data_IF_441151628983
#
_entry.id   IF_441151628983
#
_cell.length_a   1.000
_cell.length_b   1.000
_cell.length_c   1.000
_cell.angle_alpha   90.00
_cell.angle_beta   90.00
_cell.angle_gamma   90.00
#
_symmetry.space_group_name_H-M   'P 1'
#
loop_
_entity.id
_entity.type
_entity.pdbx_description
1 polymer ?
#
# COMPACT_ATOMS: atom_id res chain seq x y z
N UNK A 1 1.18 -24.74 -17.86
CA UNK A 1 2.46 -24.64 -17.30
C UNK A 1 2.28 -25.06 -15.44
N UNK A 2 3.65 -25.08 -14.97
CA UNK A 2 3.42 -25.62 -13.63
C UNK A 2 3.13 -24.20 -12.60
N UNK A 3 2.31 -24.68 -11.60
CA UNK A 3 2.06 -23.28 -11.12
C UNK A 3 3.12 -23.48 -9.67
N UNK A 4 4.17 -22.10 -10.13
CA UNK A 4 5.65 -22.14 -9.63
C UNK A 4 5.84 -21.20 -7.99
N UNK A 5 4.28 -20.12 -8.06
CA UNK A 5 3.45 -20.01 -6.98
C UNK A 5 3.10 -20.79 -5.59
N UNK A 6 2.36 -21.35 -6.01
CA UNK A 6 2.13 -22.81 -5.13
C UNK A 6 3.30 -23.42 -4.47
N UNK A 7 4.07 -23.78 -5.81
CA UNK A 7 5.29 -24.41 -5.28
C UNK A 7 6.06 -23.56 -4.35
N UNK A 8 6.77 -22.29 -4.82
CA UNK A 8 7.36 -21.44 -4.06
C UNK A 8 6.77 -21.37 -2.53
N UNK A 9 5.10 -20.99 -2.05
CA UNK A 9 4.70 -20.96 -0.66
C UNK A 9 4.71 -21.97 -0.18
N UNK A 10 4.61 -23.48 -0.61
CA UNK A 10 4.70 -24.79 0.13
C UNK A 10 6.20 -25.33 0.87
N UNK A 11 7.17 -24.65 -0.35
CA UNK A 11 8.83 -24.61 0.61
C UNK A 11 8.83 -23.43 1.50
N UNK A 12 8.72 -21.99 0.96
CA UNK A 12 8.54 -21.30 1.91
C UNK A 12 7.92 -21.61 3.86
N UNK A 13 6.78 -21.81 3.42
CA UNK A 13 6.40 -22.07 4.72
C UNK A 13 6.46 -23.68 5.16
N UNK A 14 7.32 -24.33 5.00
CA UNK A 14 8.05 -25.45 5.00
C UNK A 14 6.37 -26.27 4.62
N UNK A 15 5.36 -26.76 4.12
CA UNK A 15 4.13 -27.53 4.41
C UNK A 15 4.27 -28.31 3.04
N UNK A 16 4.03 -29.71 3.39
CA UNK A 16 4.34 -30.81 2.62
C UNK A 16 2.62 -30.46 1.95
N UNK A 17 2.18 -31.10 0.42
CA UNK A 17 1.27 -31.25 -0.12
C UNK A 17 0.13 -31.95 0.30
N UNK A 18 0.96 -33.00 1.20
CA UNK A 18 -0.24 -33.73 2.15
C UNK A 18 -0.85 -32.57 3.20
N UNK A 19 0.14 -32.46 4.35
CA UNK A 19 -0.63 -30.83 4.90
C UNK A 19 -1.71 -29.90 4.38
N UNK A 20 -0.93 -29.67 3.46
CA UNK A 20 -2.22 -29.05 2.35
C UNK A 20 -3.30 -29.37 1.88
N UNK A 21 -3.11 -30.62 1.52
CA UNK A 21 -4.33 -31.69 0.82
C UNK A 21 -5.46 -31.98 1.90
N UNK A 22 -4.72 -32.17 3.14
CA UNK A 22 -5.98 -32.19 4.70
C UNK A 22 -6.71 -30.90 4.68
N UNK A 23 -5.44 -29.77 5.02
CA UNK A 23 -5.89 -28.27 5.41
C UNK A 23 -7.11 -27.96 4.62
N UNK A 24 -7.08 -28.38 3.17
CA UNK A 24 -8.57 -27.59 2.17
C UNK A 24 -8.91 -29.06 1.81
N UNK A 25 -9.51 -29.71 2.03
CA UNK A 25 -10.41 -31.35 2.34
C UNK A 25 -9.93 -31.87 0.46
N UNK A 26 -8.79 -31.94 0.48
CA UNK A 26 -8.46 -32.93 -0.85
C UNK A 26 -7.79 -33.98 -1.05
N UNK A 27 -7.68 -34.56 -2.15
CA UNK A 27 -6.75 -35.64 -1.99
C UNK A 27 -4.93 -35.17 -2.35
N UNK A 28 -3.96 -35.58 -2.11
CA UNK A 28 -2.57 -34.99 -2.33
C UNK A 28 -2.54 -35.18 -3.57
N UNK A 29 -2.93 -35.75 -4.15
CA UNK A 29 -2.78 -36.00 -5.69
C UNK A 29 -3.76 -34.65 -6.99
N UNK A 30 -4.45 -34.61 -5.95
CA UNK A 30 -5.14 -33.12 -6.32
C UNK A 30 -3.86 -31.85 -6.25
N UNK A 31 -3.41 -31.80 -5.11
CA UNK A 31 -3.10 -31.06 -5.08
C UNK A 31 -1.31 -30.64 -5.80
N UNK A 32 -1.01 -32.21 -6.29
CA UNK A 32 0.33 -32.26 -7.01
C UNK A 32 -0.23 -31.61 -8.57
N UNK A 33 -1.56 -32.20 -8.75
CA UNK A 33 -2.05 -31.47 -10.41
C UNK A 33 -2.18 -30.48 -10.37
N UNK A 34 -2.60 -29.72 -9.23
CA UNK A 34 -2.35 -28.07 -9.14
C UNK A 34 -1.00 -26.94 -8.95
N UNK A 35 0.15 -28.20 -8.88
CA UNK A 35 1.42 -27.26 -9.05
C UNK A 35 1.87 -28.10 -10.26
N UNK A 36 2.07 -29.54 -10.79
CA UNK A 36 2.88 -29.79 -11.28
C UNK A 36 1.97 -29.55 -13.25
N UNK A 37 0.69 -30.11 -13.21
CA UNK A 37 -0.15 -29.56 -14.57
C UNK A 37 -0.34 -28.37 -14.77
N UNK A 38 -0.38 -27.52 -13.57
CA UNK A 38 -1.09 -25.62 -13.22
C UNK A 38 -2.25 -25.70 -13.04
N UNK A 39 -2.89 -26.87 -12.93
CA UNK A 39 -4.55 -26.79 -13.14
C UNK A 39 -5.16 -26.22 -12.31
N UNK A 40 -6.33 -24.75 -12.71
CA UNK A 40 -6.72 -24.47 -11.66
C UNK A 40 -7.71 -24.50 -10.80
N UNK A 41 -7.97 -24.65 -9.50
CA UNK A 41 -8.73 -25.49 -8.66
C UNK A 41 -9.98 -24.93 -8.82
N UNK A 42 -11.23 -25.40 -8.96
CA UNK A 42 -12.98 -24.40 -8.60
C UNK A 42 -12.54 -23.24 -7.41
N UNK A 43 -13.28 -22.59 -7.45
CA UNK A 43 -13.25 -21.56 -6.43
C UNK A 43 -13.73 -21.94 -5.02
N UNK A 44 -14.00 -22.93 -4.64
CA UNK A 44 -13.77 -23.22 -2.79
C UNK A 44 -12.44 -23.56 -2.83
N UNK A 45 -11.87 -24.35 -3.36
CA UNK A 45 -10.63 -24.72 -3.09
C UNK A 45 -9.20 -23.71 -3.13
N UNK A 46 -9.03 -22.89 -4.03
CA UNK A 46 -8.48 -21.58 -4.72
C UNK A 46 -8.41 -20.40 -3.12
N UNK A 47 -9.80 -20.30 -2.66
CA UNK A 47 -9.82 -19.01 -1.72
C UNK A 47 -9.64 -20.09 -0.08
N UNK A 48 -9.89 -21.44 -0.22
CA UNK A 48 -9.10 -22.21 1.01
C UNK A 48 -7.69 -22.03 0.97
N UNK A 49 -7.17 -22.81 -0.26
CA UNK A 49 -5.22 -22.74 -0.64
C UNK A 49 -4.89 -21.04 -0.21
N UNK A 50 -5.63 -19.99 -0.46
CA UNK A 50 -5.28 -18.45 -0.06
C UNK A 50 -5.44 -17.90 1.03
N UNK A 51 -6.45 -18.77 1.49
CA UNK A 51 -6.54 -18.29 2.76
C UNK A 51 -5.76 -19.42 3.98
N UNK A 52 -5.41 -20.54 3.48
CA UNK A 52 -4.27 -21.36 4.55
C UNK A 52 -3.10 -20.66 4.51
N UNK A 53 -2.10 -20.02 3.51
CA UNK A 53 -1.33 -19.20 3.39
C UNK A 53 -1.12 -17.90 3.58
N UNK A 54 -2.24 -17.15 4.06
CA UNK A 54 -3.03 -15.66 4.13
C UNK A 54 -2.02 -15.05 2.76
N UNK A 55 -2.20 -15.48 1.47
CA UNK A 55 -1.74 -14.63 0.33
C UNK A 55 -3.46 -14.70 -0.30
N UNK A 56 -3.68 -13.56 -1.16
CA UNK A 56 -4.28 -13.39 -2.03
C UNK A 56 -4.37 -14.50 -3.38
N UNK A 57 -5.86 -14.96 -3.14
CA UNK A 57 -6.30 -16.21 -4.60
C UNK A 57 -5.36 -15.95 -5.60
N UNK A 58 -5.56 -14.52 -6.28
CA UNK A 58 -5.21 -14.30 -7.47
C UNK A 58 -3.63 -14.34 -7.72
N UNK A 59 -2.74 -13.85 -6.37
CA UNK A 59 -1.24 -14.51 -6.46
C UNK A 59 -0.83 -15.75 -6.62
N UNK A 60 -1.89 -16.57 -5.95
CA UNK A 60 -1.48 -18.08 -6.97
C UNK A 60 -2.10 -18.74 -8.06
N UNK A 61 -3.15 -18.06 -8.21
CA UNK A 61 -3.83 -17.98 -9.29
C UNK A 61 -4.25 -17.13 -10.66
N UNK A 62 -3.35 -16.37 -10.87
CA UNK A 62 -4.12 -15.03 -11.84
C UNK A 62 -4.58 -15.02 -12.74
N UNK A 63 -4.79 -16.01 -13.26
CA UNK A 63 -5.66 -16.43 -14.15
C UNK A 63 -6.96 -16.86 -14.44
N UNK A 64 -7.56 -17.74 -13.11
CA UNK A 64 -7.98 -17.98 -12.51
C UNK A 64 -9.76 -17.44 -12.74
N UNK A 65 -9.64 -16.10 -12.50
CA UNK A 65 -10.83 -15.22 -12.62
C UNK A 65 -10.93 -14.65 -14.03
N UNK A 66 -11.88 -14.91 -14.82
CA UNK A 66 -12.16 -14.35 -16.22
C UNK A 66 -12.10 -13.23 -15.82
N UNK A 67 -12.20 -12.39 -16.98
CA UNK A 67 -12.00 -10.48 -17.13
C UNK A 67 -13.20 -10.34 -16.45
N UNK A 68 -14.46 -10.88 -16.71
CA UNK A 68 -15.35 -10.19 -16.25
C UNK A 68 -15.64 -9.80 -14.49
N UNK A 69 -15.23 -11.01 -13.97
CA UNK A 69 -14.98 -11.22 -12.37
C UNK A 69 -14.02 -10.33 -12.06
N UNK A 70 -13.08 -9.98 -12.81
CA UNK A 70 -11.46 -9.38 -12.50
C UNK A 70 -12.49 -7.88 -12.27
N UNK A 71 -13.42 -7.38 -13.36
CA UNK A 71 -13.81 -6.07 -13.73
C UNK A 71 -14.80 -5.95 -12.54
N UNK A 72 -15.57 -6.61 -12.16
CA UNK A 72 -16.47 -6.69 -11.42
C UNK A 72 -15.78 -6.67 -10.15
N UNK A 73 -15.04 -7.28 -9.47
CA UNK A 73 -14.56 -7.48 -7.92
C UNK A 73 -13.85 -5.80 -8.11
N UNK A 74 -12.90 -5.47 -8.90
CA UNK A 74 -12.12 -4.43 -9.42
C UNK A 74 -12.91 -3.40 -8.97
N UNK A 75 -14.24 -3.06 -9.82
CA UNK A 75 -15.19 -1.89 -9.17
C UNK A 75 -15.92 -2.02 -8.36
N UNK A 76 -15.82 -3.30 -7.36
CA UNK A 76 -16.28 -2.99 -5.88
C UNK A 76 -15.18 -2.72 -5.14
N UNK A 77 -14.09 -2.34 -5.44
CA UNK A 77 -13.24 -1.71 -4.49
C UNK A 77 -13.35 -0.18 -4.38
N UNK A 78 -14.02 0.23 -5.44
CA UNK A 78 -13.97 1.43 -5.35
C UNK A 78 -14.74 2.32 -3.95
N UNK A 79 -15.02 2.94 -2.94
CA UNK A 79 -15.37 3.04 -2.11
C UNK A 79 -15.97 4.37 -2.20
N UNK A 80 -15.28 5.47 -3.15
CA UNK A 80 -15.64 6.81 -3.52
C UNK A 80 -14.69 7.19 -4.50
N UNK A 81 -15.21 8.14 -4.91
CA UNK A 81 -13.98 8.74 -5.87
C UNK A 81 -14.33 10.56 -5.68
N UNK A 82 -13.33 11.54 -5.31
CA UNK A 82 -13.72 12.32 -5.11
C UNK A 82 -13.29 13.44 -6.31
N UNK A 83 -14.00 14.34 -6.71
CA UNK A 83 -12.84 15.18 -7.76
C UNK A 83 -11.53 16.09 -7.29
N UNK A 84 -11.53 16.16 -5.99
CA UNK A 84 -10.35 16.71 -5.33
C UNK A 84 -10.09 16.45 -3.87
N UNK A 85 -8.70 15.68 -3.39
CA UNK A 85 -8.22 16.24 -2.26
C UNK A 85 -8.85 16.48 -1.04
N UNK A 86 -9.41 18.08 -1.51
CA UNK A 86 -9.89 18.81 -0.35
C UNK A 86 -11.05 19.01 -0.19
N UNK A 87 -11.83 17.77 -1.19
CA UNK A 87 -13.32 17.50 -0.93
C UNK A 87 -13.42 16.16 -0.02
N UNK A 88 -12.15 15.34 0.55
CA UNK A 88 -12.33 14.10 1.30
C UNK A 88 -12.67 15.07 2.41
N UNK A 89 -13.71 14.38 3.52
CA UNK A 89 -13.98 14.73 4.53
C UNK A 89 -12.82 14.64 5.84
N UNK A 90 -12.99 15.80 6.79
CA UNK A 90 -11.57 15.59 7.75
C UNK A 90 -11.50 14.05 8.48
N UNK A 91 -12.92 13.61 8.54
CA UNK A 91 -13.08 12.43 9.68
C UNK A 91 -12.91 11.28 8.66
N UNK A 92 -13.60 11.13 7.40
CA UNK A 92 -12.66 10.43 6.30
C UNK A 92 -11.03 9.45 7.11
N UNK A 93 -10.18 10.84 6.85
CA UNK A 93 -8.95 10.84 7.39
C UNK A 93 -8.41 10.32 9.15
N UNK A 94 -9.69 10.74 9.90
CA UNK A 94 -9.26 10.03 11.19
C UNK A 94 -9.85 8.30 10.88
N UNK A 95 -10.97 8.25 10.11
CA UNK A 95 -11.75 7.02 10.28
C UNK A 95 -10.25 5.55 9.31
N UNK A 96 -9.76 6.37 8.46
CA UNK A 96 -8.32 5.94 8.07
C UNK A 96 -7.59 4.89 8.57
N UNK A 97 -7.32 6.47 9.61
CA UNK A 97 -5.64 5.76 10.50
C UNK A 97 -6.46 5.13 11.74
N UNK A 98 -7.60 5.51 12.70
CA UNK A 98 -8.16 5.38 13.93
C UNK A 98 -8.23 3.28 13.46
N UNK A 99 -8.67 3.15 12.32
CA UNK A 99 -9.41 1.53 12.31
C UNK A 99 -8.11 1.03 12.17
N UNK A 100 -6.97 1.34 11.51
CA UNK A 100 -5.99 0.54 11.09
C UNK A 100 -5.48 -0.55 12.49
N UNK A 101 -5.50 -1.69 12.07
CA UNK A 101 -4.71 -2.77 13.47
C UNK A 101 -3.47 -2.73 13.16
N UNK A 102 -3.56 -3.37 11.86
CA UNK A 102 -1.81 -4.53 11.13
C UNK A 102 -0.73 -2.89 10.87
N UNK A 103 -1.45 -2.56 9.99
CA UNK A 103 -0.45 -1.34 9.17
C UNK A 103 -1.09 -0.02 8.89
N UNK A 104 -0.35 0.77 9.21
CA UNK A 104 -0.09 2.62 8.37
C UNK A 104 0.85 2.70 7.45
N UNK A 105 0.30 3.20 5.97
CA UNK A 105 1.48 3.51 5.11
C UNK A 105 1.50 4.55 4.34
N UNK A 106 1.98 5.38 4.33
CA UNK A 106 2.20 7.01 3.88
C UNK A 106 2.96 7.08 2.32
N UNK A 107 2.95 7.07 1.50
CA UNK A 107 3.85 7.84 0.74
C UNK A 107 3.35 9.01 -0.48
N UNK A 108 3.99 9.99 -0.21
CA UNK A 108 4.11 10.88 -1.23
C UNK A 108 5.00 11.75 -1.31
N UNK A 109 5.74 12.81 -1.77
CA UNK A 109 6.29 13.40 -1.66
C UNK A 109 6.60 14.44 -0.67
N UNK A 110 6.03 15.48 -0.33
CA UNK A 110 5.70 16.42 0.93
C UNK A 110 4.72 15.93 1.69
N UNK A 111 3.69 15.17 1.64
CA UNK A 111 2.89 14.86 2.85
C UNK A 111 2.24 16.17 3.34
N UNK A 112 2.71 17.18 3.51
CA UNK A 112 2.46 18.21 4.11
C UNK A 112 1.36 18.51 5.23
N UNK A 113 0.11 18.36 4.37
CA UNK A 113 -1.15 18.72 5.12
C UNK A 113 -1.30 18.04 5.81
N UNK A 114 -0.54 16.39 6.04
CA UNK A 114 -0.86 15.29 7.00
C UNK A 114 -0.19 15.64 8.08
N UNK A 115 1.04 16.08 7.88
CA UNK A 115 2.27 16.71 8.99
C UNK A 115 1.85 17.29 9.55
N UNK A 116 1.24 18.39 9.19
CA UNK A 116 0.76 19.90 9.82
C UNK A 116 -0.60 19.54 10.92
N UNK A 117 -1.02 18.76 10.65
CA UNK A 117 -2.60 18.21 11.56
C UNK A 117 -2.12 17.21 12.58
N UNK A 118 -1.56 18.15 13.52
CA UNK A 118 -1.58 17.32 15.07
C UNK A 118 -2.25 16.82 15.38
N UNK A 119 -3.87 16.78 15.06
CA UNK A 119 -4.21 15.30 15.79
C UNK A 119 -4.24 14.22 15.00
N UNK A 120 -4.02 14.27 13.60
CA UNK A 120 -3.94 13.24 12.75
C UNK A 120 -2.64 12.63 13.05
N UNK A 121 -1.06 13.14 13.41
CA UNK A 121 0.06 13.00 13.97
C UNK A 121 -0.14 12.21 15.29
N UNK A 122 -0.76 12.40 16.08
CA UNK A 122 -1.39 12.21 17.61
C UNK A 122 -1.78 11.01 17.48
N UNK A 123 -2.99 10.74 16.03
CA UNK A 123 -3.55 9.29 15.68
C UNK A 123 -2.70 8.39 15.60
N UNK A 124 -2.01 8.51 14.60
CA UNK A 124 -0.75 7.86 14.12
C UNK A 124 0.21 7.21 15.10
N UNK A 125 0.78 8.06 16.02
CA UNK A 125 1.33 8.04 17.21
C UNK A 125 1.25 6.79 18.26
N UNK A 126 -0.62 7.07 18.58
CA UNK A 126 -1.38 6.32 19.15
C UNK A 126 -1.54 4.82 18.92
N UNK A 127 -1.55 4.93 17.43
CA UNK A 127 -1.83 3.33 16.63
C UNK A 127 -0.85 2.56 16.71
N UNK A 128 0.73 3.63 16.73
CA UNK A 128 1.69 2.97 16.82
C UNK A 128 2.26 2.41 17.99
N UNK A 129 1.71 3.21 18.98
CA UNK A 129 1.87 2.41 20.28
C UNK A 129 1.02 1.41 20.75
N UNK A 130 0.08 1.10 20.33
CA UNK A 130 -0.55 -0.05 20.27
C UNK A 130 -0.29 -1.25 19.42
N UNK A 131 0.89 -1.13 18.57
CA UNK A 131 1.22 -1.98 17.93
C UNK A 131 1.47 -2.55 16.36
N UNK A 132 0.37 -1.03 16.13
CA UNK A 132 0.12 -1.14 14.74
C UNK A 132 1.91 -0.67 13.90
N UNK A 133 2.47 -1.32 12.67
CA UNK A 133 3.07 -1.23 11.98
C UNK A 133 3.07 0.39 11.36
N UNK A 134 3.52 1.33 11.09
CA UNK A 134 3.67 2.87 10.68
C UNK A 134 4.58 2.90 9.36
N UNK A 135 4.48 3.07 8.00
CA UNK A 135 6.14 3.04 7.37
C UNK A 135 5.42 4.62 6.55
N UNK A 136 6.18 5.69 6.43
CA UNK A 136 6.08 7.01 6.35
C UNK A 136 7.50 6.63 4.94
N UNK A 137 6.99 6.96 3.85
CA UNK A 137 8.12 7.72 2.95
C UNK A 137 7.90 8.83 1.96
N UNK A 138 9.01 9.77 2.29
CA UNK A 138 8.34 11.05 1.92
C UNK A 138 9.60 11.25 0.78
N UNK A 139 9.59 12.25 -0.47
CA UNK A 139 10.27 12.65 -0.87
C UNK A 139 11.99 13.08 -0.66
N UNK A 140 13.01 12.25 -1.09
CA UNK A 140 14.19 13.30 -0.73
C UNK A 140 14.14 14.75 -1.04
N UNK A 141 14.06 15.75 -0.29
CA UNK A 141 14.32 17.00 -0.71
C UNK A 141 15.81 17.43 -1.43
N UNK A 142 16.31 17.07 -1.74
CA UNK A 142 17.59 16.80 -2.27
C UNK A 142 17.31 16.01 -3.80
N UNK A 143 16.50 15.22 -4.04
CA UNK A 143 15.72 14.58 -5.24
C UNK A 143 15.58 15.71 -6.10
N UNK A 144 16.39 15.48 -7.52
CA UNK A 144 15.65 16.56 -9.01
C UNK A 144 14.09 16.03 -9.32
N UNK A 145 13.83 14.96 -8.95
CA UNK A 145 12.46 14.46 -9.49
C UNK A 145 11.43 15.58 -8.24
N UNK A 146 11.75 15.58 -6.63
CA UNK A 146 10.95 17.07 -5.57
C UNK A 146 10.96 17.97 -6.28
N UNK A 147 12.32 19.06 -6.95
CA UNK A 147 12.02 19.97 -7.56
C UNK A 147 11.41 20.07 -8.95
N UNK A 148 11.38 18.84 -9.57
CA UNK A 148 10.60 18.52 -10.84
C UNK A 148 8.90 18.99 -10.48
N UNK A 149 8.90 18.52 -9.59
CA UNK A 149 7.53 18.13 -8.67
C UNK A 149 6.93 19.38 -8.19
N UNK A 150 7.97 20.50 -7.67
CA UNK A 150 7.38 21.84 -7.62
C UNK A 150 7.49 22.74 -8.91
N UNK A 151 8.05 22.06 -9.71
CA UNK A 151 8.70 23.35 -11.11
C UNK A 151 7.03 22.80 -11.48
N UNK A 152 6.27 21.79 -11.67
CA UNK A 152 5.43 21.16 -12.71
C UNK A 152 4.11 22.16 -11.75
N UNK A 153 4.17 21.77 -10.30
CA UNK A 153 2.85 22.80 -9.93
C UNK A 153 3.11 23.96 -9.29
N UNK A 154 3.78 24.09 -10.09
CA UNK A 154 3.78 26.44 -10.24
C UNK A 154 4.63 26.73 -9.03
N UNK A 155 5.15 25.89 -7.76
CA UNK A 155 5.66 26.60 -6.63
C UNK A 155 7.05 26.22 -6.39
N UNK A 156 7.76 25.71 -7.39
CA UNK A 156 9.44 25.65 -7.89
C UNK A 156 10.47 25.02 -6.34
N UNK A 157 10.62 25.61 -5.84
CA UNK A 157 12.00 25.48 -4.51
C UNK A 157 10.79 25.62 -3.06
N UNK A 158 9.58 25.67 -3.39
CA UNK A 158 8.56 25.34 -2.15
C UNK A 158 8.72 24.07 -1.84
N UNK A 159 8.30 23.06 -3.20
CA UNK A 159 8.31 21.58 -2.58
C UNK A 159 9.55 21.10 -2.01
N UNK A 160 10.64 20.98 -2.07
CA UNK A 160 11.29 20.86 -1.19
C UNK A 160 11.43 21.45 0.21
N UNK A 161 11.21 22.16 0.51
CA UNK A 161 11.11 23.13 1.71
C UNK A 161 9.45 22.75 2.27
N UNK A 162 8.57 22.45 2.03
CA UNK A 162 7.50 21.58 2.33
C UNK A 162 7.95 19.66 2.57
N UNK A 163 8.37 19.36 2.02
CA UNK A 163 9.56 18.17 2.21
C UNK A 163 10.24 17.88 3.82
N UNK A 164 10.93 18.93 3.86
CA UNK A 164 12.38 19.16 4.70
C UNK A 164 10.99 19.42 6.56
N UNK A 165 10.23 20.19 6.00
CA UNK A 165 8.97 20.80 7.26
C UNK A 165 8.13 19.45 7.64
N UNK A 166 7.94 18.70 6.65
CA UNK A 166 7.36 17.92 6.86
C UNK A 166 7.71 16.65 7.61
N UNK A 167 9.09 16.04 7.11
CA UNK A 167 10.00 15.66 7.95
C UNK A 167 10.34 15.99 9.05
N UNK A 168 10.78 16.83 9.36
CA UNK A 168 10.61 17.99 10.74
C UNK A 168 9.59 17.71 11.31
N UNK A 169 8.15 17.84 11.23
CA UNK A 169 6.89 17.49 11.98
C UNK A 169 6.75 15.98 12.12
N UNK A 170 7.11 14.79 11.28
CA UNK A 170 7.22 13.87 11.53
C UNK A 170 8.35 12.71 12.14
N UNK A 171 9.36 13.22 12.92
CA UNK A 171 10.31 13.01 13.60
C UNK A 171 9.72 12.56 15.02
N UNK A 172 8.64 13.92 15.24
CA UNK A 172 8.11 13.51 16.68
C UNK A 172 7.33 11.93 16.70
N UNK A 173 7.14 11.44 15.73
CA UNK A 173 6.60 9.80 15.70
C UNK A 173 8.01 9.25 15.47
N UNK A 174 8.91 9.33 15.36
CA UNK A 174 10.19 8.01 15.36
C UNK A 174 10.47 7.54 16.99
N UNK A 175 9.85 8.36 17.64
CA UNK A 175 9.97 8.00 19.56
C UNK A 175 9.16 6.78 19.73
N UNK A 176 8.00 6.46 19.17
CA UNK A 176 7.09 5.72 18.98
C UNK A 176 7.27 4.43 18.51
N UNK A 177 7.34 3.02 19.19
CA UNK A 177 8.07 1.66 18.75
C UNK A 177 7.01 1.63 17.09
N UNK A 178 7.62 1.10 16.29
CA UNK A 178 6.79 0.40 15.31
C UNK A 178 6.74 1.70 14.01
N UNK A 179 7.30 2.98 14.17
CA UNK A 179 7.41 4.15 13.19
C UNK A 179 8.18 3.88 12.25
N UNK A 180 8.45 3.57 10.89
CA UNK A 180 9.65 3.97 10.32
C UNK A 180 9.72 4.95 8.91
N UNK A 181 10.67 5.99 8.91
CA UNK A 181 10.51 7.19 8.12
C UNK A 181 11.58 6.58 7.28
N UNK A 182 11.11 6.51 5.39
CA UNK A 182 12.12 6.61 4.66
C UNK A 182 11.98 7.63 3.49
N UNK A 183 13.14 8.21 2.64
CA UNK A 183 13.11 9.08 1.40
C UNK A 183 13.45 8.47 0.26
N UNK A 184 12.36 8.38 -0.14
CA UNK A 184 12.79 8.13 -1.94
C UNK A 184 13.04 9.05 -2.99
N UNK A 185 14.01 8.65 -3.90
CA UNK A 185 14.13 9.74 -4.94
C UNK A 185 13.23 8.77 -6.25
N UNK A 186 11.98 8.96 -6.22
CA UNK A 186 10.87 8.37 -7.24
C UNK A 186 10.05 9.19 -7.80
N UNK A 187 10.17 9.46 -9.17
CA UNK A 187 9.20 10.02 -9.72
C UNK A 187 7.72 9.24 -9.05
N UNK A 188 6.91 9.79 -8.71
CA UNK A 188 5.44 9.46 -8.19
C UNK A 188 4.07 10.24 -9.17
N UNK A 189 3.60 8.83 -9.21
CA UNK A 189 2.25 9.52 -10.34
C UNK A 189 1.15 9.51 -9.18
N UNK A 190 1.33 9.03 -8.42
CA UNK A 190 -0.03 9.05 -7.07
C UNK A 190 0.80 9.31 -5.94
N UNK A 191 0.40 9.95 -4.90
CA UNK A 191 0.47 9.43 -3.47
C UNK A 191 -0.66 8.26 -3.05
N UNK A 192 0.10 7.49 -1.85
CA UNK A 192 -1.27 6.67 -1.11
C UNK A 192 -0.81 6.40 0.14
N UNK A 193 -2.37 6.83 0.61
CA UNK A 193 -2.24 6.45 2.40
C UNK A 193 -3.07 5.65 2.25
N UNK A 194 -2.48 4.78 3.58
CA UNK A 194 -2.91 3.27 3.86
C UNK A 194 -3.41 3.02 5.16
N UNK A 195 -4.67 2.39 5.58
CA UNK A 195 -5.05 2.03 6.45
C UNK A 195 -5.54 0.32 6.44
N UNK A 196 -4.60 -0.86 6.92
CA UNK A 196 -5.05 -2.25 6.46
C UNK A 196 -5.18 -2.09 4.99
N UNK A 197 -6.41 -2.82 4.76
CA UNK A 197 -7.27 -2.75 3.26
C UNK A 197 -7.64 -1.79 2.92
N UNK A 198 -7.55 -0.58 3.73
CA UNK A 198 -8.08 0.84 2.99
C UNK A 198 -6.99 1.41 2.32
N UNK A 199 -7.24 2.35 1.25
CA UNK A 199 -6.25 3.39 0.85
C UNK A 199 -7.23 4.54 0.03
N UNK A 200 -6.22 5.32 0.50
CA UNK A 200 -6.51 6.45 -0.53
C UNK A 200 -5.68 6.95 -1.20
N UNK A 201 -5.83 6.95 -2.45
CA UNK A 201 -4.80 7.32 -3.90
C UNK A 201 -5.09 8.68 -4.24
N UNK A 202 -4.11 9.36 -4.05
CA UNK A 202 -4.06 10.80 -4.75
C UNK A 202 -3.41 11.11 -6.14
N UNK A 203 -4.08 10.96 -7.27
CA UNK A 203 -3.34 10.91 -8.44
C UNK A 203 -2.75 12.24 -8.47
N UNK A 204 -1.40 12.23 -9.26
CA UNK A 204 -0.80 13.42 -9.48
C UNK A 204 -0.60 13.92 -10.72
N UNK A 205 -1.98 14.48 -11.16
CA UNK A 205 -1.85 15.23 -12.85
C UNK A 205 -1.22 16.58 -12.92
N UNK A 206 0.01 16.15 -14.33
CA UNK A 206 0.66 17.34 -14.44
C UNK A 206 0.45 18.65 -14.81
N UNK A 207 0.72 19.78 -14.09
CA UNK A 207 0.76 21.11 -13.63
C UNK A 207 -0.69 21.12 -12.88
N UNK A 208 -0.86 20.54 -12.26
CA UNK A 208 -2.11 20.52 -11.09
C UNK A 208 -1.51 20.53 -9.65
N UNK A 209 -1.59 20.76 -8.52
CA UNK A 209 -1.36 20.81 -7.41
C UNK A 209 -2.35 19.40 -6.47
N UNK A 210 -1.41 18.50 -6.06
CA UNK A 210 -2.41 17.26 -5.51
C UNK A 210 -3.55 17.55 -4.62
N UNK A 211 -3.56 18.87 -4.52
CA UNK A 211 -4.49 18.99 -3.33
C UNK A 211 -5.88 19.47 -4.66
N UNK A 212 -5.41 19.46 -5.61
CA UNK A 212 -6.72 19.94 -6.76
C UNK A 212 -7.11 18.82 -7.98
N UNK A 213 -5.95 17.77 -7.02
CA UNK A 213 -6.23 16.23 -8.13
C UNK A 213 -7.38 15.60 -7.59
N UNK A 214 -7.67 14.57 -8.94
CA UNK A 214 -8.61 13.38 -8.37
C UNK A 214 -8.21 12.43 -7.20
N UNK A 215 -9.20 11.76 -6.44
CA UNK A 215 -8.89 11.45 -5.35
C UNK A 215 -9.73 9.62 -5.15
N UNK A 216 -9.35 8.81 -4.75
CA UNK A 216 -10.12 7.43 -4.74
C UNK A 216 -9.80 7.02 -3.35
N UNK A 217 -10.90 6.26 -2.54
CA UNK A 217 -10.91 5.50 -1.88
C UNK A 217 -11.41 4.05 -2.00
N UNK A 218 -10.31 3.59 -2.24
CA UNK A 218 -10.73 2.17 -2.42
C UNK A 218 -10.54 0.91 -1.01
N UNK A 219 -11.24 0.12 -0.76
CA UNK A 219 -10.94 -0.81 -0.16
C UNK A 219 -10.60 -2.55 -1.13
N UNK A 220 -9.27 -2.59 -0.49
CA UNK A 220 -9.16 -4.19 -1.18
C UNK A 220 -9.85 -5.25 -0.98
N UNK A 221 -10.24 -5.99 -1.63
CA UNK A 221 -11.01 -7.22 -1.77
C UNK A 221 -10.56 -8.18 -2.26
N UNK A 222 -11.02 -9.41 -1.91
CA UNK A 222 -10.84 -10.90 -2.55
C UNK A 222 -11.09 -10.78 -3.94
N UNK A 223 -10.06 -10.98 -5.21
CA UNK A 223 -10.24 -10.94 -6.28
C UNK A 223 -10.17 -9.26 -7.27
N UNK A 224 -9.79 -8.22 -6.55
CA UNK A 224 -9.84 -6.90 -7.41
C UNK A 224 -8.32 -7.14 -7.15
N UNK A 225 -8.24 -6.35 -8.20
CA UNK A 225 -6.51 -5.65 -8.79
C UNK A 225 -6.06 -4.31 -8.65
N UNK A 226 -7.22 -3.33 -8.39
CA UNK A 226 -6.54 -1.85 -8.23
C UNK A 226 -6.20 -2.05 -7.15
N UNK A 227 -6.46 -2.30 -6.12
CA UNK A 227 -5.66 -1.90 -4.67
C UNK A 227 -4.84 -2.72 -4.58
N UNK A 228 -4.49 -3.64 -5.30
CA UNK A 228 -2.97 -4.78 -5.36
C UNK A 228 -1.96 -3.61 -5.96
N UNK A 229 -2.55 -3.10 -7.10
CA UNK A 229 -1.57 -2.28 -8.03
C UNK A 229 -1.18 -1.44 -7.37
N UNK A 230 -1.92 -0.50 -6.24
CA UNK A 230 -1.31 0.80 -5.75
C UNK A 230 -0.23 -0.44 -4.51
N UNK A 231 -0.18 -1.02 -3.67
CA UNK A 231 -0.02 -1.62 -2.53
C UNK A 231 1.47 -2.33 -3.12
N UNK A 232 1.20 -2.61 -4.50
CA UNK A 232 2.50 -2.98 -5.22
C UNK A 232 3.65 -1.37 -5.08
N UNK A 233 3.15 -1.17 -5.67
CA UNK A 233 3.59 0.21 -5.66
C UNK A 233 4.25 0.31 -4.67
N UNK A 234 3.37 0.86 -3.82
CA UNK A 234 4.22 1.38 -2.41
C UNK A 234 5.09 0.42 -1.31
N UNK A 235 5.07 -1.20 -2.22
CA UNK A 235 6.14 -1.90 -1.52
C UNK A 235 7.31 -1.64 -2.47
N UNK A 236 7.32 -1.62 -3.76
CA UNK A 236 8.51 -1.13 -4.77
C UNK A 236 9.43 0.25 -4.37
N UNK A 237 8.75 1.33 -4.00
CA UNK A 237 9.15 2.39 -3.68
C UNK A 237 9.98 2.32 -2.36
N UNK A 238 8.62 1.51 -1.35
CA UNK A 238 9.61 1.61 0.30
C UNK A 238 11.15 0.61 -0.05
N UNK A 239 10.93 -0.71 -0.73
CA UNK A 239 12.51 -1.16 -0.47
C UNK A 239 13.41 -0.60 -1.35
N UNK A 240 13.50 0.44 -2.66
CA UNK A 240 14.45 1.33 -2.79
C UNK A 240 14.61 2.68 -2.28
N UNK A 241 13.83 3.24 -1.24
CA UNK A 241 14.01 4.14 -0.81
C UNK A 241 14.87 4.09 0.76
N UNK A 242 16.09 5.16 1.04
CA UNK A 242 16.59 4.88 2.21
C UNK A 242 16.11 5.63 3.77
N UNK A 243 16.42 4.63 4.42
CA UNK A 243 16.05 5.47 6.24
C UNK A 243 16.81 6.54 6.33
N UNK A 244 15.85 7.55 7.11
CA UNK A 244 15.79 8.56 7.23
C UNK A 244 17.06 8.62 8.39
N UNK A 245 17.90 8.79 8.44
CA UNK A 245 19.24 9.34 9.08
C UNK A 245 19.03 9.88 10.28
N UNK A 246 19.18 9.19 11.63
CA UNK A 246 19.18 10.01 12.89
C UNK A 246 20.58 11.34 12.79
N UNK A 247 20.07 12.14 12.61
CA UNK A 247 21.01 13.34 13.21
C UNK A 247 21.31 14.46 12.30
N UNK A 248 21.73 13.85 11.08
CA UNK A 248 21.44 15.16 9.90
C UNK A 248 20.79 16.63 10.23
N UNK A 249 21.12 17.90 10.78
CA UNK A 249 20.32 18.54 10.74
C UNK A 249 19.75 18.88 9.24
N UNK A 250 18.74 19.02 8.61
CA UNK A 250 18.27 19.83 7.40
C UNK A 250 18.79 20.64 7.17
N UNK A 251 19.73 21.11 6.34
CA UNK A 251 20.21 22.10 6.06
C UNK A 251 19.20 23.82 5.65
#
# INVERSE_FOLDING_TARGET
>A
MANERLRALLLERRVTTAKLAEAVQVDAKTVERWIVAGRVPYRKHRYNVAAFFGVDETYIWPDALDNEQVTSASESEIVAVYPYRRAVPRDTWGHLFSQAEREIGILAYSCYFLAEDAGLRKLIGERAKAGVRVRILLGDPESPFVLERGQSEGIGDTMPAKVRSAITMFRSLESAPNVEIRLHGTILYNSIFRGDDQLFVNTHIYGVMANNAPFFHLHKIPGGAIANSYLESFERVWNEAQPLLEGKPTP
#
